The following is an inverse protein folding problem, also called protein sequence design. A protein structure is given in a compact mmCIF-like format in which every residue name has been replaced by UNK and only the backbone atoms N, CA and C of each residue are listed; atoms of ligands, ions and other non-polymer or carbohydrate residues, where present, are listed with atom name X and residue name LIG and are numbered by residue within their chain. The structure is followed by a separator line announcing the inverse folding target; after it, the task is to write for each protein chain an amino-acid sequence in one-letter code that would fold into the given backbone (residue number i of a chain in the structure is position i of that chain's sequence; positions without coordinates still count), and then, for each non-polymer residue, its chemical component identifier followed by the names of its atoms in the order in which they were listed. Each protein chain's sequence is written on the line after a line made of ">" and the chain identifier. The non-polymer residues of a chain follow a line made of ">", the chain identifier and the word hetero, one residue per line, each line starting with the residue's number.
data_IF_471246415230
#
_entry.id   IF_471246415230
#
_cell.length_a   1.000
_cell.length_b   1.000
_cell.length_c   1.000
_cell.angle_alpha   90.00
_cell.angle_beta   90.00
_cell.angle_gamma   90.00
#
_symmetry.space_group_name_H-M   'P 1'
#
loop_
_entity.id
_entity.type
_entity.pdbx_description
1 polymer ?
#
# COMPACT_ATOMS: atom_id res chain seq x y z
N UNK A 1 -14.55 -7.17 12.78
CA UNK A 1 -13.89 -6.88 11.26
C UNK A 1 -11.94 -7.88 11.60
N UNK A 2 -12.35 -8.33 10.95
CA UNK A 2 -10.56 -8.82 10.54
C UNK A 2 -9.88 -8.05 9.88
N UNK A 3 -8.61 -7.38 10.68
CA UNK A 3 -7.43 -6.72 10.13
C UNK A 3 -6.70 -7.93 9.14
N UNK A 4 -6.44 -6.86 8.04
CA UNK A 4 -5.19 -7.37 7.20
C UNK A 4 -4.19 -6.68 7.14
N UNK A 5 -2.82 -7.09 7.04
CA UNK A 5 -1.78 -6.32 6.48
C UNK A 5 -0.90 -6.46 5.12
N UNK A 6 -0.72 -5.48 4.74
CA UNK A 6 0.20 -5.43 3.55
C UNK A 6 1.44 -5.46 3.75
N UNK A 7 2.11 -5.71 3.38
CA UNK A 7 4.20 -5.57 3.27
C UNK A 7 4.00 -5.09 1.59
N UNK A 8 4.84 -3.83 1.88
CA UNK A 8 5.27 -3.17 0.75
C UNK A 8 6.94 -3.58 0.24
N UNK A 9 6.30 -4.33 -1.46
CA UNK A 9 8.09 -4.64 -1.66
C UNK A 9 8.66 -3.86 -1.60
N UNK A 10 10.18 -3.82 -1.89
CA UNK A 10 11.18 -3.08 -1.92
C UNK A 10 11.64 -2.89 -3.22
N UNK A 11 10.76 -3.01 -4.68
CA UNK A 11 11.11 -3.18 -6.00
C UNK A 11 12.06 -2.30 -6.76
N UNK A 12 12.49 -1.45 -5.58
CA UNK A 12 13.49 -0.42 -6.15
C UNK A 12 15.19 -0.34 -5.56
N UNK A 13 15.81 0.30 -6.36
CA UNK A 13 17.57 0.54 -5.77
C UNK A 13 17.57 1.08 -4.43
N UNK A 14 18.02 0.67 -3.52
CA UNK A 14 18.12 1.37 -1.88
C UNK A 14 16.85 0.81 -1.03
N UNK A 15 16.27 -0.07 -1.67
CA UNK A 15 15.06 -0.60 -0.77
C UNK A 15 14.10 0.52 -0.18
N UNK A 16 13.82 1.18 -0.46
CA UNK A 16 12.64 2.86 0.03
C UNK A 16 13.52 2.88 0.84
N UNK A 17 14.85 2.96 0.80
CA UNK A 17 15.41 3.35 2.11
C UNK A 17 15.28 4.93 2.20
N UNK A 18 14.90 5.88 3.38
CA UNK A 18 15.55 7.37 3.65
C UNK A 18 16.74 7.74 5.16
N UNK A 19 16.52 6.44 5.29
CA UNK A 19 18.03 6.09 6.33
C UNK A 19 19.19 6.14 6.16
N UNK A 20 20.19 6.38 6.92
CA UNK A 20 21.56 5.85 6.62
C UNK A 20 21.77 5.06 7.51
N UNK A 21 20.42 4.37 7.83
CA UNK A 21 21.21 2.74 8.74
C UNK A 21 21.15 1.73 8.59
N UNK A 22 21.92 0.89 8.32
CA UNK A 22 22.38 -0.64 7.73
C UNK A 22 21.12 -1.20 7.49
N UNK A 23 20.84 -1.75 6.42
CA UNK A 23 19.51 -2.65 6.29
C UNK A 23 19.91 -3.83 5.30
N UNK A 24 19.22 -5.31 5.98
CA UNK A 24 19.63 -6.10 4.79
C UNK A 24 18.69 -6.26 3.47
N UNK A 25 17.49 -5.00 2.93
CA UNK A 25 16.84 -5.37 2.11
C UNK A 25 17.84 -4.96 1.34
N UNK A 26 17.68 -5.90 0.31
CA UNK A 26 18.13 -6.20 -1.01
C UNK A 26 16.78 -5.34 -2.45
N UNK A 27 17.23 -5.14 -3.59
CA UNK A 27 15.86 -4.84 -4.63
C UNK A 27 15.33 -5.37 -5.44
N UNK A 28 16.47 -6.15 -6.05
CA UNK A 28 16.65 -7.24 -7.34
C UNK A 28 15.17 -8.06 -7.21
N UNK A 29 14.96 -9.16 -8.19
CA UNK A 29 14.02 -9.82 -8.36
C UNK A 29 14.50 -10.93 -7.51
N UNK A 30 15.42 -11.78 -7.02
CA UNK A 30 15.24 -12.52 -5.68
C UNK A 30 14.96 -12.22 -4.28
N UNK A 31 15.57 -11.43 -4.28
CA UNK A 31 15.58 -10.37 -2.95
C UNK A 31 13.51 -10.22 -2.80
N UNK A 32 13.03 -9.30 -3.79
CA UNK A 32 11.62 -9.41 -3.80
C UNK A 32 11.07 -10.42 -3.58
N UNK A 33 11.41 -11.58 -3.91
CA UNK A 33 11.05 -12.80 -4.06
C UNK A 33 10.69 -13.82 -3.02
N UNK A 34 11.78 -13.49 -2.05
CA UNK A 34 12.41 -13.56 -0.94
C UNK A 34 11.61 -12.80 0.15
N UNK A 35 11.40 -11.99 0.15
CA UNK A 35 10.85 -10.95 1.08
C UNK A 35 8.97 -11.46 0.73
N UNK A 36 8.70 -12.09 -0.59
CA UNK A 36 7.24 -11.67 -0.54
C UNK A 36 6.88 -13.60 -0.10
N UNK A 37 7.59 -14.08 0.02
CA UNK A 37 7.41 -15.38 0.38
C UNK A 37 7.93 -15.40 2.16
N UNK A 38 8.89 -14.49 2.95
CA UNK A 38 9.09 -14.22 4.22
C UNK A 38 7.41 -13.41 4.86
N UNK A 39 7.04 -12.58 4.05
CA UNK A 39 6.15 -11.89 4.37
C UNK A 39 4.63 -12.93 4.35
N UNK A 40 4.79 -13.67 3.69
CA UNK A 40 3.50 -14.78 3.99
C UNK A 40 4.00 -15.63 4.55
N UNK A 41 5.37 -15.84 4.94
CA UNK A 41 5.36 -16.96 6.37
C UNK A 41 4.80 -16.01 7.59
N UNK A 42 5.35 -14.22 7.58
CA UNK A 42 4.84 -13.65 9.04
C UNK A 42 3.82 -13.76 9.16
N UNK A 43 2.76 -13.49 7.70
CA UNK A 43 1.32 -13.71 8.31
C UNK A 43 0.79 -12.58 8.02
N UNK A 44 1.67 -11.44 6.97
CA UNK A 44 0.63 -10.72 5.61
C UNK A 44 -0.09 -11.20 5.04
N UNK A 45 -1.18 -10.13 4.58
CA UNK A 45 -2.31 -10.78 4.02
C UNK A 45 -1.74 -10.48 2.36
N UNK A 46 -1.43 -8.98 1.91
CA UNK A 46 -1.20 -8.59 0.99
C UNK A 46 0.55 -8.30 0.62
N UNK A 47 1.18 -8.34 -0.61
CA UNK A 47 2.21 -7.93 -1.21
C UNK A 47 1.67 -6.45 -1.86
N UNK A 48 2.37 -5.39 -2.03
CA UNK A 48 2.01 -4.06 -2.63
C UNK A 48 3.51 -3.80 -2.97
N UNK A 49 2.93 -3.97 -4.63
CA UNK A 49 4.49 -3.41 -5.34
C UNK A 49 3.73 -2.04 -5.97
N UNK A 50 4.68 -0.86 -5.64
CA UNK A 50 5.23 0.06 -6.08
C UNK A 50 5.11 0.36 -7.73
N UNK A 51 4.83 0.59 -8.30
CA UNK A 51 4.74 1.49 -9.92
C UNK A 51 5.58 2.71 -9.74
N UNK A 52 6.63 2.60 -10.82
CA UNK A 52 7.22 4.14 -11.51
C UNK A 52 8.37 3.46 -12.92
N UNK A 53 8.35 4.76 -14.08
CA UNK A 53 9.01 4.22 -14.92
C UNK A 53 10.58 5.01 -14.86
N UNK A 54 10.39 5.62 -13.94
CA UNK A 54 11.64 6.48 -13.61
C UNK A 54 11.89 6.03 -11.99
N UNK A 55 13.45 5.69 -11.64
CA UNK A 55 13.37 5.42 -9.90
C UNK A 55 12.86 6.59 -9.43
N UNK A 56 12.12 6.55 -8.64
CA UNK A 56 12.34 7.46 -7.22
C UNK A 56 13.01 7.50 -6.15
N UNK A 57 12.65 8.53 -4.84
CA UNK A 57 13.24 7.97 -3.49
C UNK A 57 14.91 8.05 -3.54
N UNK A 58 15.41 8.95 -4.48
CA UNK A 58 17.29 8.47 -4.66
C UNK A 58 17.66 7.31 -5.23
N UNK A 59 16.86 6.51 -5.61
CA UNK A 59 16.63 5.41 -6.09
C UNK A 59 17.16 5.23 -7.55
N UNK A 60 18.28 4.51 -8.41
CA UNK A 60 18.67 4.29 -9.52
C UNK A 60 18.01 3.51 -10.57
N UNK A 61 17.46 2.54 -9.99
CA UNK A 61 17.21 1.25 -10.24
C UNK A 61 15.58 1.10 -9.72
N UNK A 62 14.70 0.31 -10.78
CA UNK A 62 13.67 -0.23 -10.00
C UNK A 62 13.14 -1.22 -11.14
N UNK A 63 12.58 -2.11 -10.68
CA UNK A 63 11.77 -3.22 -11.18
C UNK A 63 10.27 -2.80 -11.19
N UNK A 64 9.74 -2.85 -13.29
CA UNK A 64 8.50 -2.75 -13.20
C UNK A 64 7.37 -3.64 -12.38
N UNK A 65 6.29 -3.19 -11.52
CA UNK A 65 5.03 -3.59 -11.20
C UNK A 65 4.21 -4.97 -11.52
N UNK A 66 4.10 -4.53 -12.86
CA UNK A 66 2.79 -5.62 -13.22
C UNK A 66 3.82 -6.78 -13.84
N UNK A 67 5.07 -6.99 -13.79
CA UNK A 67 5.51 -7.77 -14.55
C UNK A 67 6.35 -8.60 -13.07
N UNK A 68 6.36 -7.83 -12.48
CA UNK A 68 7.09 -8.82 -11.46
C UNK A 68 6.21 -8.80 -10.10
N UNK A 69 4.88 -8.32 -10.85
CA UNK A 69 3.70 -9.49 -9.65
C UNK A 69 3.28 -10.30 -10.81
N UNK A 70 3.46 -10.54 -11.55
CA UNK A 70 3.31 -12.12 -12.08
C UNK A 70 4.44 -12.95 -11.62
N UNK A 71 5.57 -12.74 -11.53
CA UNK A 71 6.67 -13.41 -10.94
C UNK A 71 6.26 -13.85 -9.53
N UNK A 72 6.33 -12.64 -8.52
CA UNK A 72 5.68 -13.33 -7.46
C UNK A 72 4.27 -13.71 -6.92
N UNK A 73 3.33 -13.77 -7.51
CA UNK A 73 2.07 -14.76 -7.89
C UNK A 73 2.54 -16.58 -7.92
N UNK A 74 3.71 -16.41 -8.95
CA UNK A 74 3.83 -17.77 -9.53
C UNK A 74 5.04 -18.31 -8.43
N UNK A 75 5.36 -17.38 -7.53
CA UNK A 75 6.34 -17.66 -6.26
C UNK A 75 5.76 -17.92 -5.11
N UNK A 76 4.31 -17.71 -4.45
CA UNK A 76 3.85 -17.72 -3.28
C UNK A 76 2.63 -18.48 -3.61
N UNK A 77 1.98 -18.34 -2.03
CA UNK A 77 0.36 -19.07 -1.77
C UNK A 77 -0.40 -18.69 -1.61
N UNK A 78 -0.21 -17.29 -0.97
CA UNK A 78 -1.27 -17.13 -0.04
C UNK A 78 -1.47 -15.74 0.48
N UNK A 79 -0.55 -15.21 -0.26
CA UNK A 79 -0.46 -13.05 -0.63
C UNK A 79 -1.34 -12.96 -1.50
N UNK A 80 -2.18 -12.25 -1.16
CA UNK A 80 -2.72 -11.17 -2.49
C UNK A 80 -2.20 -10.26 -2.74
N UNK A 81 -1.67 -10.07 -4.32
CA UNK A 81 -0.64 -9.49 -4.80
C UNK A 81 -1.25 -8.44 -5.18
N UNK A 82 -1.13 -7.43 -4.73
CA UNK A 82 -1.65 -5.36 -5.20
C UNK A 82 -0.60 -4.98 -6.54
N UNK A 83 -1.11 -4.64 -7.81
CA UNK A 83 -0.06 -4.42 -8.80
C UNK A 83 -0.45 -3.02 -8.91
N UNK A 84 0.60 -1.86 -8.80
CA UNK A 84 -0.14 -0.99 -8.49
C UNK A 84 0.40 -0.37 -10.65
N UNK A 85 -0.28 0.30 -10.77
CA UNK A 85 -0.54 0.55 -12.35
C UNK A 85 -1.03 2.55 -12.53
N UNK A 86 0.22 2.89 -13.49
CA UNK A 86 -0.10 4.18 -13.71
C UNK A 86 -0.79 4.27 -15.34
N UNK A 87 -2.04 5.14 -15.54
CA UNK A 87 -3.12 4.95 -16.09
C UNK A 87 -2.62 6.15 -16.73
N UNK A 88 -2.17 6.02 -18.22
CA UNK A 88 -1.84 6.45 -19.09
C UNK A 88 -0.64 6.40 -19.99
N UNK A 89 0.17 5.48 -19.27
CA UNK A 89 1.66 4.86 -19.25
C UNK A 89 1.03 3.74 -19.63
N UNK A 90 -0.38 3.00 -19.45
CA UNK A 90 -0.59 1.31 -19.66
C UNK A 90 -2.15 2.06 -20.38
N UNK A 91 -2.08 0.75 -21.70
CA UNK A 91 -3.57 1.07 -22.29
C UNK A 91 -4.12 -0.07 -21.33
N UNK A 92 -5.70 0.23 -20.99
CA UNK A 92 -6.62 -0.51 -19.99
C UNK A 92 -6.98 -1.90 -20.46
N UNK A 93 -6.90 -1.89 -21.83
CA UNK A 93 -7.25 -3.44 -22.80
C UNK A 93 -5.87 -4.41 -22.45
N UNK A 94 -4.42 -3.85 -22.37
CA UNK A 94 -3.83 -4.98 -22.28
C UNK A 94 -3.61 -4.92 -20.30
N UNK A 95 -3.63 -3.89 -19.92
CA UNK A 95 -3.39 -4.39 -18.63
C UNK A 95 -4.38 -4.89 -17.92
N UNK A 96 -6.16 -4.94 -18.43
CA UNK A 96 -6.88 -6.09 -18.27
C UNK A 96 -6.63 -7.29 -18.55
N UNK A 97 -5.74 -7.73 -19.49
CA UNK A 97 -5.29 -9.29 -20.19
C UNK A 97 -4.25 -9.62 -19.19
N UNK A 98 -3.05 -8.37 -18.78
CA UNK A 98 -2.02 -9.00 -17.57
C UNK A 98 -2.69 -9.17 -16.37
N UNK A 99 -3.53 -8.61 -15.72
CA UNK A 99 -4.30 -8.50 -14.38
C UNK A 99 -4.78 -9.85 -15.05
N UNK A 100 -5.75 -10.42 -15.92
CA UNK A 100 -6.58 -11.91 -15.87
C UNK A 100 -5.43 -12.66 -16.01
N UNK A 101 -4.14 -12.66 -16.11
CA UNK A 101 -3.21 -14.01 -16.30
C UNK A 101 -2.59 -13.99 -15.28
N UNK A 102 -2.17 -12.73 -14.43
CA UNK A 102 -2.08 -12.92 -13.21
C UNK A 102 -2.64 -13.56 -11.80
N UNK A 103 -3.79 -12.90 -12.54
CA UNK A 103 -4.92 -13.47 -11.59
C UNK A 103 -5.00 -15.36 -11.56
N UNK A 104 -5.39 -15.53 -12.90
CA UNK A 104 -4.90 -17.47 -12.94
C UNK A 104 -3.74 -18.04 -12.47
N UNK A 105 -2.48 -17.48 -13.02
CA UNK A 105 -1.06 -18.12 -11.87
C UNK A 105 -1.05 -17.55 -10.50
N UNK A 106 -1.59 -17.07 -9.84
CA UNK A 106 -1.94 -16.57 -8.66
C UNK A 106 -3.45 -17.83 -7.93
N UNK A 107 -4.12 -18.07 -8.83
CA UNK A 107 -5.61 -18.93 -8.70
C UNK A 107 -6.57 -17.77 -7.36
N UNK A 108 -6.85 -16.43 -8.78
CA UNK A 108 -7.41 -15.52 -7.87
C UNK A 108 -7.12 -14.49 -6.99
N UNK A 109 -5.71 -14.86 -6.62
CA UNK A 109 -5.27 -13.47 -6.08
C UNK A 109 -4.68 -12.45 -6.26
N UNK A 110 -5.19 -11.84 -7.49
CA UNK A 110 -4.83 -9.96 -8.05
C UNK A 110 -6.03 -9.34 -7.27
N UNK A 111 -4.92 -8.37 -7.54
CA UNK A 111 -5.79 -6.93 -6.75
C UNK A 111 -4.99 -5.92 -7.72
N UNK A 112 -5.18 -4.65 -7.93
CA UNK A 112 -4.65 -3.70 -8.54
C UNK A 112 -4.90 -2.25 -7.92
N UNK A 113 -3.60 -1.38 -7.83
CA UNK A 113 -3.77 -0.18 -7.19
C UNK A 113 -3.42 0.67 -8.69
N UNK A 114 -4.87 1.55 -8.94
CA UNK A 114 -4.99 2.38 -9.81
C UNK A 114 -3.88 3.97 -9.34
N UNK A 115 -2.83 4.65 -9.81
CA UNK A 115 -2.16 5.47 -9.24
C UNK A 115 -2.48 6.60 -10.39
N UNK A 116 -3.30 7.40 -10.25
CA UNK A 116 -3.52 8.66 -11.19
C UNK A 116 -2.64 9.14 -11.49
N UNK A 117 -0.94 9.56 -10.98
CA UNK A 117 0.20 9.97 -11.98
C UNK A 117 0.21 11.49 -10.69
N UNK A 118 1.53 11.56 -10.28
CA UNK A 118 1.98 12.63 -10.00
C UNK A 118 3.36 13.53 -9.97
N UNK A 119 4.08 12.42 -10.70
CA UNK A 119 5.50 12.48 -11.55
C UNK A 119 5.41 12.69 -12.91
N UNK A 120 5.49 14.26 -13.08
CA UNK A 120 5.48 14.65 -14.63
C UNK A 120 6.44 14.00 -15.32
N UNK A 121 7.72 14.12 -14.84
CA UNK A 121 9.03 14.00 -15.78
C UNK A 121 8.69 12.17 -16.49
N UNK A 122 8.35 11.50 -16.05
CA UNK A 122 7.59 9.86 -16.21
C UNK A 122 6.95 9.69 -17.20
N UNK A 123 6.00 10.37 -17.80
CA UNK A 123 4.68 10.74 -18.76
C UNK A 123 5.39 11.09 -19.81
N UNK A 124 6.04 12.88 -19.56
CA UNK A 124 6.25 13.23 -20.30
C UNK A 124 8.26 12.66 -21.30
N UNK A 125 8.46 11.72 -20.49
CA UNK A 125 9.55 11.11 -20.77
C UNK A 125 9.83 9.94 -21.69
N UNK A 126 8.56 9.23 -21.18
CA UNK A 126 7.87 8.56 -22.50
C UNK A 126 6.61 8.80 -23.58
N UNK A 127 6.85 9.91 -23.51
CA UNK A 127 5.49 10.62 -24.53
C UNK A 127 4.59 10.79 -24.48
N UNK A 128 3.71 10.58 -23.28
CA UNK A 128 2.50 11.12 -22.90
C UNK A 128 2.40 11.95 -22.41
N UNK A 129 1.13 12.30 -22.39
CA UNK A 129 0.90 14.25 -22.30
C UNK A 129 0.83 14.04 -20.64
N UNK A 130 1.12 15.07 -19.97
CA UNK A 130 0.83 15.70 -18.67
C UNK A 130 -0.28 16.48 -18.51
N UNK A 131 -1.32 15.61 -18.57
CA UNK A 131 -2.89 15.89 -18.06
C UNK A 131 -3.05 16.92 -16.69
N UNK A 132 -3.94 18.20 -16.68
CA UNK A 132 -4.28 18.57 -15.49
C UNK A 132 -4.79 17.70 -14.33
N UNK A 133 -4.91 18.66 -13.74
CA UNK A 133 -4.69 17.51 -12.19
C UNK A 133 -6.14 16.34 -12.46
N UNK A 134 -7.53 16.70 -12.32
CA UNK A 134 -8.87 16.81 -12.43
C UNK A 134 -8.98 15.73 -13.60
N UNK A 135 -8.46 15.74 -14.64
CA UNK A 135 -7.95 15.13 -16.03
C UNK A 135 -7.68 13.62 -15.77
N UNK A 136 -6.24 13.49 -14.85
CA UNK A 136 -6.18 12.36 -14.50
C UNK A 136 -6.47 11.51 -13.93
N UNK A 137 -7.49 12.07 -13.08
CA UNK A 137 -8.63 11.44 -12.16
C UNK A 137 -9.39 10.94 -13.05
N UNK A 138 -10.34 11.70 -14.36
CA UNK A 138 -11.38 11.32 -15.22
C UNK A 138 -10.56 9.78 -15.73
N UNK A 139 -9.41 10.55 -16.38
CA UNK A 139 -8.74 9.30 -17.11
C UNK A 139 -8.91 7.49 -16.45
N UNK A 140 -7.84 8.14 -14.89
CA UNK A 140 -8.19 6.81 -14.58
C UNK A 140 -9.43 6.22 -14.02
N UNK A 141 -10.90 6.75 -13.71
CA UNK A 141 -11.66 6.53 -13.67
C UNK A 141 -12.01 5.86 -15.12
N UNK A 142 -11.53 6.15 -16.26
CA UNK A 142 -12.23 5.79 -17.38
C UNK A 142 -11.62 4.14 -17.55
N UNK A 143 -10.63 4.16 -17.19
CA UNK A 143 -9.24 2.72 -17.13
C UNK A 143 -9.72 2.04 -16.44
N UNK A 144 -10.93 2.52 -15.02
CA UNK A 144 -11.08 1.47 -14.33
C UNK A 144 -12.18 0.74 -14.67
N UNK A 145 -13.03 1.50 -15.88
CA UNK A 145 -14.32 1.25 -16.11
C UNK A 145 -14.22 0.01 -17.17
N UNK A 146 -13.17 0.44 -18.20
CA UNK A 146 -12.70 -0.33 -18.86
C UNK A 146 -12.39 -2.04 -18.54
N UNK A 147 -11.51 -1.90 -17.69
CA UNK A 147 -11.16 -2.90 -16.84
C UNK A 147 -12.37 -3.95 -16.43
N UNK A 148 -13.41 -3.00 -15.76
CA UNK A 148 -14.32 -3.94 -15.38
C UNK A 148 -15.30 -4.29 -16.50
N UNK A 149 -15.69 -3.39 -17.31
CA UNK A 149 -16.28 -4.33 -18.93
C UNK A 149 -15.42 -5.17 -19.63
N UNK A 150 -13.99 -5.23 -19.79
CA UNK A 150 -13.65 -6.34 -20.23
C UNK A 150 -13.18 -7.52 -18.89
N UNK A 151 -13.42 -7.31 -17.89
CA UNK A 151 -13.89 -8.76 -16.85
C UNK A 151 -14.73 -9.39 -17.16
N UNK A 152 -15.56 -8.33 -17.54
CA UNK A 152 -17.06 -9.11 -16.72
C UNK A 152 -17.82 -9.00 -18.18
N UNK A 153 -17.94 -8.31 -19.37
CA UNK A 153 -18.91 -8.07 -20.79
C UNK A 153 -18.24 -9.57 -21.53
N UNK A 154 -19.25 -10.22 -22.43
CA UNK A 154 -18.53 -11.39 -23.26
C UNK A 154 -17.83 -10.53 -24.54
N UNK A 155 -18.28 -9.48 -24.99
CA UNK A 155 -18.17 -8.67 -26.05
C UNK A 155 -18.11 -7.00 -25.09
N UNK A 156 -17.10 -6.38 -24.89
CA UNK A 156 -16.66 -5.11 -24.24
C UNK A 156 -16.99 -4.35 -25.29
N UNK A 157 -17.92 -3.29 -24.64
CA UNK A 157 -18.14 -1.77 -26.14
C UNK A 157 -17.87 -0.64 -24.71
N UNK A 158 -16.99 0.29 -25.24
CA UNK A 158 -16.64 1.36 -24.44
C UNK A 158 -16.29 2.74 -25.28
N UNK A 159 -16.88 3.93 -24.60
CA UNK A 159 -17.23 5.14 -25.80
C UNK A 159 -16.58 6.00 -24.38
N UNK A 160 -15.32 6.77 -24.27
CA UNK A 160 -15.42 7.72 -23.22
C UNK A 160 -14.50 8.91 -24.02
N UNK A 161 -13.75 9.76 -22.77
CA UNK A 161 -12.77 10.88 -23.95
C UNK A 161 -11.50 10.00 -23.84
N UNK A 162 -10.82 9.05 -22.80
CA UNK A 162 -9.79 9.00 -23.34
C UNK A 162 -9.84 7.51 -24.01
N UNK A 163 -10.58 6.47 -23.74
CA UNK A 163 -10.60 5.11 -23.96
C UNK A 163 -11.64 4.42 -24.97
N UNK A 164 -11.85 4.00 -25.73
CA UNK A 164 -13.00 3.26 -26.45
C UNK A 164 -12.70 1.90 -26.33
N UNK A 165 -13.63 1.23 -26.33
CA UNK A 165 -13.67 -0.47 -27.42
C UNK A 165 -14.59 -0.72 -27.80
N UNK A 166 -14.90 -1.64 -29.32
CA UNK A 166 -15.07 -1.68 -30.09
C UNK A 166 -15.46 -3.29 -29.89
N UNK A 167 -16.48 -3.90 -29.90
CA UNK A 167 -16.67 -5.66 -29.65
C UNK A 167 -15.24 -6.26 -29.06
N UNK A 168 -14.68 -5.71 -27.88
CA UNK A 168 -12.99 -6.06 -27.34
C UNK A 168 -13.81 -7.49 -26.52
N UNK A 169 -12.81 -8.33 -26.83
CA UNK A 169 -12.96 -9.76 -25.85
C UNK A 169 -11.61 -10.05 -25.05
N UNK A 170 -12.00 -10.29 -23.80
CA UNK A 170 -10.91 -10.67 -22.86
C UNK A 170 -11.06 -12.25 -22.79
N UNK A 171 -10.12 -13.27 -23.20
CA UNK A 171 -10.25 -14.44 -22.62
C UNK A 171 -9.16 -15.18 -22.19
N UNK A 172 -8.77 -16.12 -21.28
CA UNK A 172 -9.55 -16.20 -20.03
C UNK A 172 -9.88 -15.20 -19.20
N UNK A 173 -11.34 -15.13 -18.56
CA UNK A 173 -11.29 -14.17 -18.08
C UNK A 173 -11.02 -14.32 -16.30
N UNK A 174 -10.44 -13.51 -15.64
CA UNK A 174 -10.07 -13.19 -14.48
C UNK A 174 -10.96 -14.89 -13.60
N UNK A 175 -10.42 -15.63 -13.02
CA UNK A 175 -11.18 -16.34 -11.89
C UNK A 175 -12.01 -15.18 -11.43
N UNK A 176 -11.16 -14.49 -10.37
CA UNK A 176 -12.53 -13.45 -9.25
C UNK A 176 -12.08 -11.90 -10.15
N UNK A 177 -12.86 -10.86 -10.32
CA UNK A 177 -12.29 -9.42 -10.53
C UNK A 177 -11.37 -9.18 -9.55
N UNK A 178 -10.22 -8.65 -10.03
CA UNK A 178 -9.43 -8.04 -9.58
C UNK A 178 -9.96 -6.65 -8.56
N UNK A 179 -10.07 -6.83 -7.02
CA UNK A 179 -9.88 -5.65 -6.27
C UNK A 179 -9.64 -4.27 -7.17
N UNK A 180 -10.32 -3.57 -6.94
CA UNK A 180 -9.71 -1.88 -7.25
C UNK A 180 -9.57 -1.06 -6.10
N UNK A 181 -7.88 -0.93 -6.27
CA UNK A 181 -7.62 0.07 -5.15
C UNK A 181 -7.27 1.01 -5.40
N UNK A 182 -7.38 2.32 -4.61
CA UNK A 182 -6.94 3.69 -4.58
C UNK A 182 -6.60 4.54 -3.68
N UNK A 183 -5.73 5.42 -3.87
CA UNK A 183 -5.46 6.21 -2.84
C UNK A 183 -5.47 7.65 -3.22
N UNK A 184 -5.22 8.66 -2.72
CA UNK A 184 -5.23 10.52 -3.13
C UNK A 184 -5.96 11.01 -2.38
N UNK A 185 -6.06 12.26 -1.72
CA UNK A 185 -6.54 12.89 -0.61
C UNK A 185 -7.29 14.38 -1.31
N UNK A 186 -7.22 14.48 -3.12
CA UNK A 186 -8.11 15.59 -3.40
C UNK A 186 -9.73 15.14 -3.52
N UNK A 187 -10.20 16.32 -3.92
CA UNK A 187 -11.79 16.37 -3.87
C UNK A 187 -12.05 14.81 -5.31
N UNK A 188 -11.26 15.20 -6.34
CA UNK A 188 -11.13 14.35 -7.43
C UNK A 188 -11.13 12.47 -7.00
N UNK A 189 -9.93 13.23 -6.41
CA UNK A 189 -9.60 11.16 -5.95
C UNK A 189 -10.95 10.52 -5.02
N UNK A 190 -10.79 11.35 -4.19
CA UNK A 190 -12.20 10.59 -3.41
C UNK A 190 -13.49 10.84 -3.92
N UNK A 191 -13.81 11.63 -5.14
CA UNK A 191 -15.17 11.69 -6.26
C UNK A 191 -14.80 9.91 -6.87
N UNK A 192 -13.63 10.25 -7.53
CA UNK A 192 -13.32 8.62 -8.22
C UNK A 192 -13.57 7.80 -7.23
N UNK A 193 -12.84 7.69 -6.07
CA UNK A 193 -13.24 6.00 -5.50
C UNK A 193 -14.46 6.16 -5.33
N UNK A 194 -15.14 7.21 -4.66
CA UNK A 194 -16.90 6.82 -4.61
C UNK A 194 -17.58 6.54 -5.82
N UNK A 195 -17.18 6.04 -7.13
CA UNK A 195 -17.72 6.13 -7.98
C UNK A 195 -17.40 4.57 -8.65
N UNK A 196 -16.05 4.33 -8.32
CA UNK A 196 -15.39 3.04 -8.90
C UNK A 196 -14.28 2.45 -8.16
N UNK A 197 -14.11 2.46 -7.21
CA UNK A 197 -13.14 2.06 -6.14
C UNK A 197 -13.89 0.91 -5.14
N UNK A 198 -12.91 -0.30 -5.08
CA UNK A 198 -13.87 -1.40 -3.97
C UNK A 198 -12.96 -1.17 -2.49
N UNK A 199 -11.45 -0.26 -2.44
CA UNK A 199 -10.92 0.17 -1.61
C UNK A 199 -10.15 1.15 -1.52
N UNK A 200 -10.08 1.95 -0.65
CA UNK A 200 -9.69 3.49 -0.34
C UNK A 200 -8.72 3.54 0.95
N UNK A 201 -7.43 3.94 0.18
CA UNK A 201 -6.49 4.13 1.05
C UNK A 201 -6.38 5.49 1.36
N UNK A 202 -5.83 6.01 2.60
CA UNK A 202 -5.50 6.80 3.46
C UNK A 202 -3.72 6.75 3.57
N UNK A 203 -3.43 8.15 3.62
CA UNK A 203 -1.63 8.22 4.43
C UNK A 203 -2.35 8.27 5.85
N UNK A 204 -1.47 7.66 6.90
CA UNK A 204 -1.77 8.15 8.04
C UNK A 204 -1.31 9.47 8.84
N UNK A 205 -2.81 9.59 9.16
CA UNK A 205 -3.04 11.18 10.02
C UNK A 205 -4.13 10.74 11.18
N UNK A 206 -4.05 12.00 11.85
CA UNK A 206 -4.84 11.72 13.24
C UNK A 206 -6.36 11.31 12.99
N UNK A 207 -7.14 10.84 13.85
CA UNK A 207 -7.97 9.91 13.56
C UNK A 207 -9.02 11.29 12.86
N UNK A 208 -9.33 12.22 13.51
CA UNK A 208 -10.11 13.28 13.05
C UNK A 208 -9.63 13.44 11.73
N UNK A 209 -9.29 13.65 11.28
CA UNK A 209 -8.40 13.65 9.77
C UNK A 209 -8.39 12.32 8.94
N UNK A 210 -8.90 11.23 9.47
CA UNK A 210 -8.95 10.30 8.94
C UNK A 210 -10.49 10.13 8.96
N UNK A 211 -11.41 10.33 9.91
CA UNK A 211 -12.63 10.55 9.90
C UNK A 211 -13.36 10.87 8.93
N UNK A 212 -12.85 12.39 8.65
CA UNK A 212 -13.28 13.21 7.95
C UNK A 212 -13.27 13.16 6.40
N UNK A 213 -12.04 12.39 5.98
CA UNK A 213 -11.99 11.49 4.67
C UNK A 213 -12.95 10.13 4.76
N UNK A 214 -13.18 9.39 5.58
CA UNK A 214 -14.17 8.43 5.58
C UNK A 214 -15.58 8.78 4.95
N UNK A 215 -15.59 9.78 5.65
CA UNK A 215 -17.10 10.78 5.11
C UNK A 215 -17.65 11.14 4.45
N UNK A 216 -16.42 11.83 3.57
CA UNK A 216 -16.15 12.26 2.94
C UNK A 216 -16.42 11.27 1.59
N UNK A 217 -15.62 10.17 1.51
CA UNK A 217 -15.59 9.56 0.22
C UNK A 217 -17.08 8.46 0.45
N UNK A 218 -17.88 8.20 1.77
CA UNK A 218 -19.30 7.86 1.84
C UNK A 218 -20.04 8.31 1.47
N UNK A 219 -20.26 9.88 1.59
CA UNK A 219 -21.13 10.57 1.02
C UNK A 219 -21.07 10.54 -0.54
N UNK A 220 -19.76 10.91 -0.73
CA UNK A 220 -19.81 10.50 -2.38
C UNK A 220 -20.06 9.21 -2.95
N UNK A 221 -20.04 8.20 -1.97
CA UNK A 221 -19.85 6.91 -2.82
C UNK A 221 -21.55 6.96 -2.81
N UNK A 222 -22.29 7.01 -1.79
CA UNK A 222 -24.01 7.55 -1.36
C UNK A 222 -24.26 8.34 -2.98
N UNK A 223 -24.19 9.42 -3.22
CA UNK A 223 -24.43 10.27 -4.10
C UNK A 223 -24.15 9.50 -5.10
N UNK A 224 -23.25 8.35 -5.67
CA UNK A 224 -22.85 7.57 -7.04
C UNK A 224 -24.07 6.30 -6.89
N UNK A 225 -24.79 5.97 -5.85
CA UNK A 225 -25.95 4.80 -5.86
C UNK A 225 -24.88 3.50 -5.68
N UNK A 226 -23.97 3.67 -5.40
CA UNK A 226 -22.90 2.80 -5.44
C UNK A 226 -23.20 2.07 -3.63
N UNK A 227 -22.50 0.79 -3.87
CA UNK A 227 -22.47 -0.22 -2.65
C UNK A 227 -21.33 0.15 -1.53
N UNK A 228 -21.18 -0.48 -0.45
CA UNK A 228 -20.23 -0.08 0.54
C UNK A 228 -18.81 -0.29 -0.19
N UNK A 229 -17.75 0.53 0.13
CA UNK A 229 -16.52 0.81 0.17
C UNK A 229 -15.72 0.12 1.55
N UNK A 230 -14.51 -0.44 1.10
CA UNK A 230 -13.50 -0.81 2.45
C UNK A 230 -12.67 0.34 2.30
N UNK A 231 -11.81 0.24 3.60
CA UNK A 231 -11.01 1.44 3.96
C UNK A 231 -9.64 0.90 4.19
N UNK A 232 -8.31 1.33 4.10
CA UNK A 232 -6.81 1.49 4.37
C UNK A 232 -6.21 2.42 4.55
N UNK A 233 -5.14 2.15 5.34
CA UNK A 233 -4.03 3.09 6.13
C UNK A 233 -2.92 2.69 5.58
N UNK A 234 -2.33 3.52 4.63
CA UNK A 234 -0.62 3.16 4.65
C UNK A 234 0.28 4.50 5.41
N UNK A 235 1.31 3.56 6.33
CA UNK A 235 1.75 4.12 7.20
C UNK A 235 2.85 3.27 7.50
N UNK A 236 3.74 3.87 8.45
CA UNK A 236 4.82 3.35 9.41
C UNK A 236 4.53 2.97 10.68
N UNK A 237 5.24 1.84 10.80
CA UNK A 237 4.98 1.01 12.15
C UNK A 237 6.58 0.95 13.27
N UNK A 238 6.77 1.72 14.07
CA UNK A 238 8.06 1.65 14.63
C UNK A 238 7.53 0.67 16.40
N UNK A 239 7.81 -0.67 16.25
CA UNK A 239 7.14 -1.52 17.40
C UNK A 239 8.36 -1.81 18.71
N UNK A 240 8.59 -1.57 18.97
CA UNK A 240 9.94 -2.44 20.07
C UNK A 240 9.08 -3.00 21.48
N UNK A 241 9.94 -3.82 22.60
CA UNK A 241 9.39 -4.02 23.39
C UNK A 241 8.69 -3.07 24.38
N UNK A 242 9.55 -2.09 24.44
CA UNK A 242 9.03 -0.93 25.33
C UNK A 242 8.85 0.26 24.69
N UNK A 243 7.94 1.13 25.29
CA UNK A 243 7.89 2.55 24.83
C UNK A 243 9.23 3.21 24.50
N UNK A 244 10.39 3.77 25.58
CA UNK A 244 10.90 4.16 25.56
C UNK A 244 12.25 3.45 24.33
N UNK A 245 11.89 2.29 24.16
CA UNK A 245 13.38 1.51 22.60
C UNK A 245 12.61 1.75 21.16
N UNK A 246 10.89 2.29 21.53
CA UNK A 246 10.31 2.45 20.08
C UNK A 246 10.87 3.84 20.01
N UNK A 247 10.46 4.64 20.92
CA UNK A 247 10.99 6.32 20.41
C UNK A 247 12.33 6.50 20.17
N UNK A 248 13.38 5.65 21.09
CA UNK A 248 14.42 6.11 20.54
C UNK A 248 15.06 5.41 18.77
N UNK A 249 14.25 4.30 18.52
CA UNK A 249 14.44 3.29 17.26
C UNK A 249 13.81 4.97 16.22
N UNK A 250 12.95 5.75 16.75
CA UNK A 250 11.91 6.77 15.86
C UNK A 250 13.26 7.63 15.46
N UNK A 251 13.83 8.49 16.54
CA UNK A 251 14.88 9.10 16.81
C UNK A 251 15.50 8.83 16.14
N UNK A 252 16.40 7.84 15.95
CA UNK A 252 17.59 7.34 15.34
C UNK A 252 17.36 7.33 13.57
N UNK A 253 15.68 7.00 13.49
CA UNK A 253 15.95 6.92 11.76
C UNK A 253 16.18 8.08 11.38
N UNK A 254 15.84 9.57 12.08
CA UNK A 254 16.55 10.57 11.63
C UNK A 254 17.32 11.51 12.04
N UNK A 255 18.45 10.69 12.79
CA UNK A 255 19.41 11.34 13.23
C UNK A 255 20.78 11.95 12.49
N UNK A 256 20.79 11.19 10.91
CA UNK A 256 21.25 12.01 9.84
C UNK A 256 21.30 12.86 9.04
N UNK A 257 20.02 13.52 9.17
CA UNK A 257 19.24 13.77 8.49
C UNK A 257 19.30 15.64 8.77
N UNK A 258 19.87 16.48 8.24
CA UNK A 258 20.06 17.48 9.13
C UNK A 258 18.90 18.56 8.26
N UNK A 259 18.93 19.97 9.21
CA UNK A 259 18.44 20.91 8.75
C UNK A 259 18.11 21.53 7.37
N UNK A 260 19.43 21.53 6.16
CA UNK A 260 19.70 21.80 4.65
C UNK A 260 19.18 20.63 4.33
N UNK A 261 19.13 19.21 4.25
CA UNK A 261 18.54 18.71 3.60
C UNK A 261 16.77 18.53 3.72
N UNK A 262 16.34 18.48 4.90
CA UNK A 262 14.86 18.60 5.50
C UNK A 262 14.55 19.97 4.60
N UNK A 263 15.14 21.58 4.55
CA UNK A 263 14.70 22.44 4.06
C UNK A 263 14.78 22.25 2.66
N UNK A 264 15.78 21.25 1.46
CA UNK A 264 15.52 20.89 0.32
C UNK A 264 14.43 20.06 -0.35
N UNK A 265 14.32 19.17 0.58
CA UNK A 265 12.97 18.58 0.72
C UNK A 265 11.55 18.82 0.69
N UNK A 266 11.24 20.14 1.99
CA UNK A 266 10.20 20.74 1.70
C UNK A 266 10.29 21.94 0.72
N UNK A 267 11.16 22.23 0.02
CA UNK A 267 11.24 22.92 -1.12
C UNK A 267 10.71 22.18 -2.42
N UNK A 268 10.84 21.11 -2.08
CA UNK A 268 10.12 20.07 -3.46
C UNK A 268 8.83 19.71 -3.31
N UNK A 269 8.58 19.60 -1.78
CA UNK A 269 7.15 19.12 -1.84
C UNK A 269 6.13 20.31 -1.87
N UNK A 270 6.47 21.38 -1.85
CA UNK A 270 5.69 22.22 -2.22
C UNK A 270 5.46 22.66 -3.47
N UNK A 271 6.23 22.39 -4.25
CA UNK A 271 5.90 22.41 -5.72
C UNK A 271 5.59 21.02 -6.67
N UNK A 272 5.11 20.21 -5.60
CA UNK A 272 4.15 19.19 -5.96
C UNK A 272 2.80 18.89 -6.29
N UNK A 273 2.49 18.69 -7.50
CA UNK A 273 0.78 18.86 -7.79
C UNK A 273 0.36 17.29 -7.00
N UNK A 274 0.34 17.80 -5.59
CA UNK A 274 -0.60 16.30 -4.45
C UNK A 274 -0.92 17.21 -3.42
N UNK A 275 -2.47 16.92 -3.12
CA UNK A 275 -2.97 17.20 -1.82
C UNK A 275 -2.57 16.51 -0.70
N UNK A 276 -2.35 14.71 -0.83
CA UNK A 276 -1.89 14.19 -0.07
C UNK A 276 -0.37 14.77 0.33
N UNK A 277 0.61 15.22 -0.44
CA UNK A 277 1.53 15.72 -0.05
C UNK A 277 1.62 17.06 0.89
N UNK A 278 0.89 17.65 0.71
CA UNK A 278 0.44 19.33 0.99
C UNK A 278 -0.10 18.80 2.64
N UNK A 279 -1.12 17.78 2.84
CA UNK A 279 -1.28 17.30 3.94
C UNK A 279 -0.63 16.88 4.70
N UNK A 280 0.41 15.94 4.82
CA UNK A 280 1.13 15.28 5.30
C UNK A 280 2.43 16.35 5.50
N UNK A 281 2.69 17.34 4.60
CA UNK A 281 3.89 18.20 5.37
C UNK A 281 3.28 19.59 6.14
N UNK A 282 1.80 19.52 5.97
CA UNK A 282 1.40 20.18 7.48
C UNK A 282 0.94 19.68 8.88
N UNK A 283 1.53 18.64 9.06
CA UNK A 283 1.61 17.72 10.13
C UNK A 283 2.17 18.41 10.96
N UNK A 284 3.93 18.70 10.47
CA UNK A 284 5.49 18.63 11.05
C UNK A 284 5.65 20.16 10.44
N UNK A 285 5.06 20.90 9.04
CA UNK A 285 5.68 21.78 9.09
C UNK A 285 7.22 22.27 8.82
N UNK A 286 7.95 20.59 8.08
CA UNK A 286 9.57 20.62 8.24
C UNK A 286 10.15 20.70 9.67
N UNK A 287 9.39 20.45 11.35
CA UNK A 287 10.03 21.24 12.35
C UNK A 287 10.30 20.05 12.88
N UNK A 288 11.32 19.81 13.67
CA UNK A 288 12.01 18.35 13.84
C UNK A 288 11.20 18.40 15.39
N UNK A 289 10.56 19.74 16.16
CA UNK A 289 10.24 19.56 17.79
C UNK A 289 8.92 19.64 17.58
N UNK A 290 8.30 18.84 16.37
CA UNK A 290 6.60 18.99 16.34
C UNK A 290 6.26 17.17 15.53
N UNK A 291 6.93 16.26 16.06
CA UNK A 291 6.85 14.98 15.10
C UNK A 291 5.67 14.42 15.76
N UNK A 292 5.74 14.31 16.68
CA UNK A 292 4.51 13.72 17.44
C UNK A 292 3.38 14.35 17.56
N UNK A 293 2.76 14.00 15.94
CA UNK A 293 1.37 14.78 15.95
C UNK A 293 -0.53 14.31 16.01
N UNK A 294 0.18 13.26 17.21
CA UNK A 294 -1.33 12.49 17.47
C UNK A 294 -0.45 11.63 18.66
N UNK A 295 -0.90 11.16 19.73
CA UNK A 295 -0.40 9.80 20.87
C UNK A 295 0.24 8.77 19.57
N UNK A 296 1.46 8.79 19.94
CA UNK A 296 2.07 7.60 19.21
C UNK A 296 1.88 7.63 17.22
N UNK A 297 1.59 8.51 17.13
CA UNK A 297 1.58 9.19 16.12
C UNK A 297 2.70 9.92 15.40
N UNK A 298 3.66 9.66 14.70
CA UNK A 298 5.12 10.28 14.77
C UNK A 298 5.08 10.51 13.28
N UNK A 299 5.47 11.55 12.98
CA UNK A 299 5.63 12.07 11.39
C UNK A 299 7.26 12.67 11.03
N UNK A 300 8.21 11.71 11.55
CA UNK A 300 9.39 12.18 11.13
C UNK A 300 9.80 11.49 9.60
N UNK A 301 9.29 10.24 9.63
CA UNK A 301 9.67 9.88 7.84
C UNK A 301 8.81 11.07 7.16
N UNK A 302 8.07 11.68 7.36
CA UNK A 302 7.59 12.88 6.35
C UNK A 302 8.28 14.32 5.97
N UNK A 303 9.74 13.99 7.07
CA UNK A 303 10.65 15.22 6.69
C UNK A 303 11.33 15.50 5.75
N UNK A 304 11.67 14.23 5.04
CA UNK A 304 12.29 14.09 3.86
C UNK A 304 11.77 12.78 2.86
N UNK A 305 10.56 12.21 3.29
CA UNK A 305 9.80 11.30 1.99
C UNK A 305 9.04 12.25 1.33
N UNK A 306 8.76 11.83 0.47
CA UNK A 306 7.28 12.03 -0.28
C UNK A 306 5.81 10.88 0.27
N UNK A 307 4.98 10.91 0.38
CA UNK A 307 3.79 10.30 0.55
C UNK A 307 3.30 10.41 1.84
N UNK A 308 3.10 8.74 2.17
CA UNK A 308 2.80 8.66 3.58
C UNK A 308 4.58 8.74 4.41
N UNK A 309 4.05 9.90 5.30
CA UNK A 309 5.20 10.04 6.42
C UNK A 309 5.14 10.12 7.77
N UNK A 310 4.13 8.94 8.16
CA UNK A 310 3.90 9.14 9.61
C UNK A 310 4.01 7.37 10.25
N UNK A 311 4.10 7.65 11.13
CA UNK A 311 4.45 6.11 11.83
C UNK A 311 3.61 5.85 13.06
N UNK A 312 3.02 4.89 13.35
CA UNK A 312 3.07 4.36 14.78
C UNK A 312 3.66 3.56 15.38
N UNK A 313 4.03 4.43 16.79
CA UNK A 313 5.23 3.98 17.38
C UNK A 313 5.03 3.81 18.75
N UNK A 314 5.70 2.98 19.84
CA UNK A 314 5.31 2.70 21.06
C UNK A 314 5.61 0.87 20.88
N UNK A 315 5.32 0.45 21.93
CA UNK A 315 5.04 -0.96 22.92
C UNK A 315 4.02 -1.32 22.07
N UNK A 316 3.59 -2.72 22.11
CA UNK A 316 2.79 -3.89 21.13
C UNK A 316 1.25 -3.48 21.20
N UNK A 317 1.15 -3.70 23.40
CA UNK A 317 -0.17 -2.54 23.77
C UNK A 317 -0.24 -1.68 22.81
N UNK A 318 0.44 -0.50 23.54
CA UNK A 318 0.06 1.01 22.71
C UNK A 318 -0.36 0.76 21.33
N UNK A 319 0.77 0.33 20.31
CA UNK A 319 0.95 0.50 18.62
C UNK A 319 -1.26 -0.63 18.84
N UNK A 320 -1.03 -1.56 18.94
CA UNK A 320 -2.35 -1.74 18.99
C UNK A 320 -3.90 -1.50 19.46
N UNK A 321 -3.65 -0.38 20.30
CA UNK A 321 -4.50 -0.02 20.76
C UNK A 321 -4.98 1.66 19.86
N UNK A 322 -4.23 2.03 18.99
CA UNK A 322 -3.67 2.74 18.29
C UNK A 322 -4.54 2.42 17.17
N UNK A 323 -4.03 1.14 16.22
CA UNK A 323 -4.64 0.01 15.09
C UNK A 323 -5.84 0.21 15.62
N UNK A 324 -6.51 -0.20 16.86
CA UNK A 324 -8.38 -0.89 17.15
C UNK A 324 -8.77 0.51 16.98
N UNK A 325 -8.25 2.03 17.12
CA UNK A 325 -9.10 3.45 16.82
C UNK A 325 -9.29 3.66 15.72
N UNK A 326 -8.10 3.47 14.70
CA UNK A 326 -8.45 3.08 12.92
C UNK A 326 -9.80 2.35 13.01
N UNK A 327 -9.68 1.06 13.69
CA UNK A 327 -10.13 0.05 13.00
C UNK A 327 -11.46 0.59 13.77
N UNK A 328 -12.03 1.23 14.13
CA UNK A 328 -13.37 1.68 15.47
C UNK A 328 -14.01 2.50 14.03
N UNK A 329 -12.90 3.07 13.34
CA UNK A 329 -13.61 4.43 12.32
C UNK A 329 -13.76 3.45 10.64
N UNK A 330 -13.79 1.91 10.92
CA UNK A 330 -14.06 1.61 10.05
C UNK A 330 -12.77 1.32 8.71
N UNK A 331 -11.83 0.99 9.27
CA UNK A 331 -10.30 0.72 8.64
C UNK A 331 -10.16 -0.83 9.15
N UNK A 332 -10.08 -1.38 8.23
CA UNK A 332 -9.69 -2.74 8.26
C UNK A 332 -8.67 -3.08 7.69
N UNK A 333 -7.67 -2.74 6.84
CA UNK A 333 -6.14 -2.82 5.68
C UNK A 333 -5.06 -1.85 6.12
N UNK A 334 -4.32 -2.24 6.45
CA UNK A 334 -3.18 -1.26 6.79
C UNK A 334 -1.81 -1.81 5.65
N UNK A 335 -1.19 -0.86 5.20
CA UNK A 335 0.15 -1.08 4.92
C UNK A 335 1.02 -0.52 5.72
N UNK A 336 1.71 -1.18 6.32
CA UNK A 336 2.25 -1.13 7.58
C UNK A 336 3.89 -1.35 6.85
N UNK A 337 4.67 -0.07 6.85
CA UNK A 337 6.13 -0.39 6.35
C UNK A 337 7.23 -0.12 7.99
N UNK A 338 8.42 -0.22 7.58
CA UNK A 338 9.62 0.27 8.42
C UNK A 338 10.48 0.73 7.74
N UNK A 339 11.61 1.31 9.11
CA UNK A 339 13.27 0.84 8.37
C UNK A 339 13.86 0.34 9.67
N UNK A 340 14.79 -0.16 8.95
CA UNK A 340 14.81 -1.18 8.32
C UNK A 340 13.74 -1.86 7.75
N UNK A 341 13.60 -1.51 6.39
CA UNK A 341 12.53 -2.75 5.78
C UNK A 341 12.14 -3.62 5.74
N UNK A 342 13.24 -4.80 5.88
CA UNK A 342 12.93 -6.46 6.23
C UNK A 342 13.02 -6.84 8.10
N UNK A 343 13.82 -5.55 8.69
CA UNK A 343 13.55 -6.12 9.68
C UNK A 343 12.68 -5.63 10.81
N UNK A 344 12.16 -4.72 10.15
CA UNK A 344 10.57 -4.00 10.76
C UNK A 344 9.31 -4.95 10.75
N UNK A 345 9.73 -5.54 9.38
CA UNK A 345 8.99 -6.77 9.01
C UNK A 345 8.60 -7.75 10.11
N UNK A 346 9.84 -8.50 10.42
CA UNK A 346 9.79 -9.53 11.36
C UNK A 346 9.35 -8.83 12.81
N UNK A 347 9.89 -7.14 13.28
CA UNK A 347 9.30 -7.13 14.65
C UNK A 347 7.80 -7.07 14.57
N UNK A 348 7.11 -6.33 13.29
CA UNK A 348 6.12 -6.51 13.40
C UNK A 348 5.56 -7.53 13.29
N UNK A 349 5.75 -8.77 13.29
CA UNK A 349 5.31 -10.14 13.11
C UNK A 349 5.38 -10.63 14.30
N UNK A 350 6.32 -10.28 14.92
CA UNK A 350 6.77 -10.95 16.34
C UNK A 350 5.90 -10.66 17.32
N UNK A 351 6.17 -9.09 17.61
CA UNK A 351 5.72 -8.18 18.75
C UNK A 351 4.32 -8.05 18.57
N UNK A 352 3.63 -7.29 17.58
CA UNK A 352 2.32 -6.58 16.88
C UNK A 352 1.56 -7.83 16.89
N UNK A 353 1.65 -8.44 15.91
CA UNK A 353 0.46 -9.73 14.75
C UNK A 353 -0.23 -9.81 16.12
N UNK A 354 1.00 -10.49 17.27
CA UNK A 354 -0.07 -11.39 18.53
C UNK A 354 -1.12 -10.89 19.40
N UNK A 355 -1.10 -9.41 19.18
CA UNK A 355 -1.74 -8.42 20.00
C UNK A 355 -3.38 -8.20 19.50
N UNK A 356 -3.53 -8.31 17.90
CA UNK A 356 -4.05 -7.69 17.06
C UNK A 356 -5.18 -9.11 16.84
N UNK A 357 -6.02 -8.70 16.37
CA UNK A 357 -7.29 -9.45 15.75
C UNK A 357 -7.46 -9.82 14.48
N UNK A 358 -6.16 -10.08 14.33
CA UNK A 358 -5.54 -10.95 12.65
C UNK A 358 -6.32 -12.72 12.47
N UNK A 359 -6.56 -13.13 11.22
CA UNK A 359 -6.77 -14.26 11.36
C UNK A 359 -5.85 -15.24 11.67
N UNK A 360 -5.91 -16.28 12.56
CA UNK A 360 -4.78 -16.85 12.99
C UNK A 360 -5.12 -18.47 11.90
N UNK A 361 -3.97 -18.12 11.23
CA UNK A 361 -3.38 -19.06 10.45
C UNK A 361 -3.48 -20.35 10.82
N UNK A 362 -4.02 -21.33 10.79
CA UNK A 362 -4.31 -22.59 11.05
C UNK A 362 -3.17 -23.72 11.01
N UNK A 363 -2.23 -23.17 12.07
CA UNK A 363 -1.22 -24.05 11.90
C UNK A 363 -1.40 -25.18 12.77
N UNK A 364 -2.35 -25.65 13.18
CA UNK A 364 -3.14 -26.56 13.52
C UNK A 364 -3.24 -28.06 12.38
N UNK A 365 -1.97 -28.33 11.89
CA UNK A 365 -2.78 -29.50 11.14
C UNK A 365 -2.08 -30.42 12.84
N UNK A 366 -3.41 -30.70 13.15
CA UNK A 366 -3.39 -31.93 14.31
C UNK A 366 -2.56 -33.55 14.27
N UNK A 367 -1.11 -32.82 13.88
CA UNK A 367 0.02 -33.68 13.95
C UNK A 367 0.39 -34.02 15.51
N UNK A 368 0.01 -35.13 16.05
CA UNK A 368 -0.27 -36.55 17.28
C UNK A 368 1.44 -35.98 17.15
N UNK A 369 2.49 -35.54 17.76
CA UNK A 369 3.95 -35.68 17.21
C UNK A 369 4.19 -37.27 18.79
N UNK A 370 4.47 -37.82 17.98
CA UNK A 370 4.82 -39.32 18.74
C UNK A 370 6.61 -38.87 18.87
N UNK A 371 6.65 -38.49 19.86
CA UNK A 371 8.35 -38.31 20.94
C UNK A 371 8.79 -39.77 20.94
N UNK A 372 10.10 -40.36 21.20
CA UNK A 372 10.24 -41.36 21.15
C UNK A 372 10.14 -41.70 22.67
N UNK A 373 9.21 -41.05 23.52
CA UNK A 373 9.42 -41.11 25.02
C UNK A 373 7.80 -41.00 25.44
N UNK A 374 7.02 -40.87 24.17
CA UNK A 374 5.39 -40.94 24.42
C UNK A 374 4.74 -39.99 23.63
N UNK A 375 3.25 -39.99 23.39
CA UNK A 375 2.55 -39.24 22.82
C UNK A 375 2.42 -38.14 23.57
N UNK A 376 3.10 -37.10 22.88
CA UNK A 376 2.74 -35.52 23.65
C UNK A 376 1.79 -34.74 23.51
N UNK A 377 0.44 -35.04 23.84
CA UNK A 377 -0.69 -34.52 23.42
C UNK A 377 -0.47 -32.76 23.53
N UNK A 378 -0.53 -31.82 22.17
CA UNK A 378 -0.78 -30.68 22.87
C UNK A 378 -1.57 -30.12 23.74
N UNK A 379 -0.91 -29.42 24.78
CA UNK A 379 -2.37 -29.29 25.61
C UNK A 379 -2.59 -27.90 24.83
N UNK A 380 -3.84 -27.79 25.06
CA UNK A 380 -4.64 -26.38 25.02
C UNK A 380 -4.92 -26.19 23.47
N UNK A 381 -5.87 -26.92 22.88
CA UNK A 381 -7.11 -26.58 22.14
C UNK A 381 -8.35 -26.53 23.36
N UNK A 382 -8.43 -25.46 23.72
CA UNK A 382 -9.84 -24.66 24.65
C UNK A 382 -10.13 -23.90 23.74
#
# INVERSE_FOLDING_TARGET
>A
MTLKFAYWAPNVSGGLVISKLPQKTGWDFEDNVRYAQIAENLGFDYVLLQTRFFASYGAELQLEAATLSAALAARTEKLQIITAVLPGLWHPGVMAKMLATIDHVSGGRSAVNIVSGWFKGEFIGYGEPWLDHDERYRRSEEFIRVLRELWTAEYANFKGDFYSLNDAQLKPKPIRPPKIFQGGNSHAAKAMAGRVSDVYFMNGNTLENIQKQIDEVRALREEAGQGPIEFGVNGFVIVRETEEEAWAAAEKLIEHVDDETIAKAQEVFKRMDSEGQRLMTSLHEGDRNRLEVSPNLWAGVGLVRTGAGTALVGDPNTVAARIKEYQDLGIDKFILSGYPHLEEAYTTAELLFPKLPIAKKDDTLGRTFLSPFGGLTSAGAK
#
